data_IF_233062219612
#
_entry.id   IF_233062219612
#
_cell.length_a   1.000
_cell.length_b   1.000
_cell.length_c   1.000
_cell.angle_alpha   90.00
_cell.angle_beta   90.00
_cell.angle_gamma   90.00
#
_symmetry.space_group_name_H-M   'P 1'
#
loop_
_entity.id
_entity.type
_entity.pdbx_description
1 polymer ?
#
# COMPACT_ATOMS: atom_id res chain seq x y z
N UNK A 1 -29.25 17.46 6.50
CA UNK A 1 -27.70 17.09 5.98
C UNK A 1 -27.07 18.26 4.98
N UNK A 2 -25.76 18.05 5.61
CA UNK A 2 -24.22 18.66 5.62
C UNK A 2 -24.22 17.72 4.39
N UNK A 3 -23.51 18.83 3.07
CA UNK A 3 -23.15 18.23 2.10
C UNK A 3 -21.98 16.86 1.99
N UNK A 4 -21.28 17.23 2.98
CA UNK A 4 -19.99 16.43 3.74
C UNK A 4 -20.50 14.95 3.56
N UNK A 5 -21.98 14.56 3.90
CA UNK A 5 -22.60 13.09 4.35
C UNK A 5 -22.36 12.73 3.15
N UNK A 6 -22.89 13.59 1.78
CA UNK A 6 -22.80 12.57 1.10
C UNK A 6 -21.60 12.17 0.04
N UNK A 7 -20.47 12.78 0.47
CA UNK A 7 -19.34 12.24 0.63
C UNK A 7 -18.56 11.52 1.55
N UNK A 8 -19.20 11.07 2.65
CA UNK A 8 -18.88 10.11 3.87
C UNK A 8 -19.46 8.56 3.67
N UNK A 9 -20.36 8.27 2.55
CA UNK A 9 -20.70 7.14 2.61
C UNK A 9 -19.55 6.21 1.57
N UNK A 10 -18.69 7.12 1.59
CA UNK A 10 -17.34 6.37 0.88
C UNK A 10 -16.22 6.24 1.76
N UNK A 11 -16.63 5.57 2.96
CA UNK A 11 -15.72 5.57 3.99
C UNK A 11 -14.08 4.67 3.70
N UNK A 12 -13.95 4.04 2.27
CA UNK A 12 -12.83 3.28 1.98
C UNK A 12 -12.59 4.13 0.93
N UNK A 13 -12.88 5.26 0.26
CA UNK A 13 -12.79 6.42 -1.29
C UNK A 13 -11.55 7.78 -0.41
N UNK A 14 -11.50 8.11 1.03
CA UNK A 14 -11.33 8.95 1.70
C UNK A 14 -10.61 8.35 2.42
N UNK A 15 -9.13 8.98 2.69
CA UNK A 15 -8.19 8.98 4.14
C UNK A 15 -8.27 10.01 4.68
N UNK A 16 -8.07 9.76 5.78
CA UNK A 16 -8.00 10.70 7.08
C UNK A 16 -6.29 10.59 7.56
N UNK A 17 -5.98 11.73 7.74
CA UNK A 17 -4.23 11.74 8.10
C UNK A 17 -3.03 10.72 7.31
N UNK A 18 -3.74 10.75 6.12
CA UNK A 18 -2.45 10.15 5.27
C UNK A 18 -1.38 10.32 5.65
N UNK A 19 -0.55 9.70 5.56
CA UNK A 19 1.06 10.28 5.88
C UNK A 19 1.60 10.18 4.54
N UNK A 20 2.31 10.97 4.40
CA UNK A 20 3.19 11.06 3.51
C UNK A 20 4.79 10.90 3.67
N UNK A 21 5.68 10.55 3.02
CA UNK A 21 7.25 10.28 3.65
C UNK A 21 8.16 11.67 2.86
N UNK A 22 8.74 12.14 3.36
CA UNK A 22 9.70 13.83 3.24
C UNK A 22 10.91 12.57 2.87
N UNK A 23 11.72 14.34 2.23
CA UNK A 23 12.82 13.72 1.91
C UNK A 23 13.82 13.48 2.90
N UNK A 24 13.81 13.82 3.70
CA UNK A 24 14.87 13.64 5.29
C UNK A 24 14.17 12.58 6.48
N UNK A 25 13.71 11.85 6.19
CA UNK A 25 12.95 10.24 6.38
C UNK A 25 11.78 11.28 7.40
N UNK A 26 11.42 12.56 7.73
CA UNK A 26 10.24 13.28 8.17
C UNK A 26 8.86 12.59 7.76
N UNK A 27 7.73 12.51 7.98
CA UNK A 27 6.78 11.89 7.94
C UNK A 27 5.88 13.70 7.79
N UNK A 28 4.81 13.42 6.66
CA UNK A 28 3.73 15.08 6.68
C UNK A 28 2.49 13.92 6.83
N UNK A 29 1.39 14.89 7.34
CA UNK A 29 0.23 14.02 7.41
C UNK A 29 -1.06 14.96 6.40
N UNK A 30 -1.46 14.82 5.10
CA UNK A 30 -2.91 15.42 4.65
C UNK A 30 -3.79 15.12 5.47
N UNK A 31 -4.86 16.28 5.93
CA UNK A 31 -5.93 16.01 7.03
C UNK A 31 -6.42 14.91 6.23
N UNK A 32 -7.15 15.49 5.17
CA UNK A 32 -7.79 14.52 3.92
C UNK A 32 -7.35 14.11 2.54
N UNK A 33 -7.35 13.16 2.08
CA UNK A 33 -6.96 12.80 0.92
C UNK A 33 -8.10 11.73 -0.19
N UNK A 34 -8.16 12.26 -0.99
CA UNK A 34 -8.95 11.39 -2.17
C UNK A 34 -8.14 11.17 -3.54
N UNK A 35 -7.42 9.68 -3.22
CA UNK A 35 -6.61 9.23 -4.22
C UNK A 35 -7.23 9.28 -5.58
N UNK A 36 -8.49 8.62 -5.91
CA UNK A 36 -8.94 8.54 -7.08
C UNK A 36 -8.87 9.49 -7.87
N UNK A 37 -9.41 10.80 -7.36
CA UNK A 37 -9.39 12.03 -8.00
C UNK A 37 -7.71 12.97 -7.82
N UNK A 38 -6.82 12.21 -7.09
CA UNK A 38 -5.67 12.84 -6.67
C UNK A 38 -5.93 14.67 -6.41
N UNK A 39 -6.68 14.32 -5.15
CA UNK A 39 -7.36 15.85 -4.15
C UNK A 39 -6.86 15.38 -2.69
N UNK A 40 -6.40 16.64 -2.06
CA UNK A 40 -5.79 16.70 -1.01
C UNK A 40 -6.34 17.91 -0.44
N UNK A 41 -6.67 17.85 0.85
CA UNK A 41 -6.89 19.35 1.96
C UNK A 41 -6.43 19.35 3.04
N UNK A 42 -5.99 20.51 3.46
CA UNK A 42 -5.39 20.47 4.36
C UNK A 42 -6.36 21.30 5.72
N UNK A 43 -6.28 21.50 6.74
CA UNK A 43 -7.24 21.93 7.47
C UNK A 43 -6.36 22.85 8.72
N UNK A 44 -6.23 24.47 8.41
CA UNK A 44 -5.26 25.44 8.58
C UNK A 44 -6.20 25.67 10.21
N UNK A 45 -5.44 25.11 10.84
CA UNK A 45 -6.11 26.03 12.40
C UNK A 45 -4.88 27.15 12.85
N UNK A 46 -5.38 28.12 13.88
CA UNK A 46 -4.68 29.28 14.12
C UNK A 46 -3.26 29.11 14.30
N UNK A 47 -2.88 27.88 15.33
CA UNK A 47 -1.90 28.07 15.46
C UNK A 47 -0.70 27.88 14.38
N UNK A 48 -0.96 27.86 12.52
CA UNK A 48 -0.35 27.35 11.27
C UNK A 48 -0.09 28.50 11.37
N UNK A 49 -0.68 30.00 11.52
CA UNK A 49 -0.52 31.47 10.76
C UNK A 49 1.09 31.58 10.98
N UNK A 50 1.80 31.00 12.25
CA UNK A 50 3.35 31.36 12.52
C UNK A 50 4.13 30.54 11.34
N UNK A 51 3.51 29.73 11.08
CA UNK A 51 4.50 28.87 9.70
C UNK A 51 4.68 28.36 8.52
N UNK A 52 3.72 29.67 7.79
CA UNK A 52 3.75 29.44 6.23
C UNK A 52 4.80 28.89 5.98
N UNK A 53 6.37 29.32 6.09
CA UNK A 53 7.39 29.08 4.64
C UNK A 53 7.91 27.40 4.99
N UNK A 54 7.59 27.09 6.29
CA UNK A 54 7.33 25.55 6.54
C UNK A 54 6.32 24.66 5.99
N UNK A 55 5.50 25.15 6.27
CA UNK A 55 4.15 24.61 5.34
C UNK A 55 4.41 24.64 3.87
N UNK A 56 4.94 25.51 3.01
CA UNK A 56 5.46 25.60 1.81
C UNK A 56 6.27 24.27 1.37
N UNK A 57 7.33 24.50 2.47
CA UNK A 57 8.36 23.72 2.14
C UNK A 57 7.84 22.25 2.57
N UNK A 58 6.89 22.12 3.46
CA UNK A 58 6.13 20.42 3.99
C UNK A 58 5.25 20.12 3.04
N UNK A 59 4.69 21.07 1.43
CA UNK A 59 4.16 20.97 0.66
C UNK A 59 4.75 20.45 -0.26
N UNK A 60 5.86 20.96 -0.96
CA UNK A 60 7.06 20.67 -2.13
C UNK A 60 7.79 19.31 -1.45
N UNK A 61 7.57 19.11 -0.50
CA UNK A 61 8.70 17.63 0.05
C UNK A 61 7.33 16.36 0.05
N UNK A 62 6.43 16.67 0.16
CA UNK A 62 5.08 15.81 -0.13
C UNK A 62 4.69 15.60 -1.69
N UNK A 63 5.14 16.63 -2.44
CA UNK A 63 4.45 16.79 -3.99
C UNK A 63 5.89 15.82 -4.72
N UNK A 64 7.31 15.63 -4.00
CA UNK A 64 8.17 15.20 -4.39
C UNK A 64 8.30 13.52 -4.06
N UNK A 65 7.73 13.40 -2.90
CA UNK A 65 7.83 12.07 -2.36
C UNK A 65 6.70 11.35 -3.48
N UNK A 66 6.13 11.68 -3.49
CA UNK A 66 4.72 10.97 -4.30
C UNK A 66 5.13 10.64 -5.80
N UNK A 67 5.75 11.14 -5.92
CA UNK A 67 6.96 11.01 -7.46
C UNK A 67 7.16 9.17 -7.11
N UNK A 68 8.24 9.69 -5.84
CA UNK A 68 9.14 8.14 -5.49
C UNK A 68 8.29 7.34 -4.90
N UNK A 69 7.39 7.12 -4.61
CA UNK A 69 6.12 6.38 -3.96
C UNK A 69 5.19 5.51 -5.11
N UNK A 70 5.35 6.46 -6.21
CA UNK A 70 4.10 5.91 -7.79
C UNK A 70 5.55 4.62 -8.10
N UNK A 71 6.74 4.71 -8.50
CA UNK A 71 7.52 4.44 -8.89
C UNK A 71 7.29 2.12 -9.11
N UNK A 72 6.09 2.01 -8.40
CA UNK A 72 6.44 0.19 -7.95
C UNK A 72 5.21 -0.14 -9.18
N UNK A 73 4.84 0.81 -9.47
CA UNK A 73 3.88 0.14 -10.92
C UNK A 73 3.91 1.33 -12.04
N UNK A 74 5.16 1.31 -12.73
CA UNK A 74 4.71 2.22 -13.80
C UNK A 74 3.34 2.04 -14.62
N UNK A 75 2.68 3.31 -13.96
CA UNK A 75 1.60 3.69 -15.11
C UNK A 75 0.93 4.76 -14.23
N UNK A 76 1.33 6.14 -15.31
CA UNK A 76 0.78 7.23 -14.66
C UNK A 76 0.76 7.95 -13.71
N UNK A 77 2.09 8.72 -13.42
CA UNK A 77 2.70 9.39 -12.18
C UNK A 77 1.88 10.66 -12.39
N UNK A 78 0.68 10.79 -11.87
CA UNK A 78 0.06 12.06 -11.18
C UNK A 78 0.91 13.28 -10.73
N UNK A 79 1.05 14.09 -11.14
CA UNK A 79 2.11 15.30 -10.30
C UNK A 79 0.55 15.30 -9.13
N UNK A 80 0.72 14.87 -8.12
CA UNK A 80 -0.32 15.65 -7.17
C UNK A 80 0.33 17.34 -7.04
N UNK A 81 -0.99 18.18 -7.03
CA UNK A 81 -1.50 19.54 -6.94
C UNK A 81 -1.35 19.82 -5.49
N UNK A 82 -1.07 21.06 -6.09
CA UNK A 82 -1.19 21.75 -4.44
C UNK A 82 -2.48 21.49 -3.32
N UNK A 83 -2.54 21.07 -2.00
CA UNK A 83 -3.56 21.16 -1.30
C UNK A 83 -4.50 22.28 -1.53
N UNK A 84 -6.27 21.98 -1.14
CA UNK A 84 -7.12 22.75 -0.85
C UNK A 84 -6.89 23.03 0.52
N UNK A 85 -6.89 24.32 0.89
CA UNK A 85 -6.79 24.93 2.35
C UNK A 85 -8.20 25.44 3.08
N UNK A 86 -8.61 24.73 4.01
CA UNK A 86 -9.81 25.32 4.83
C UNK A 86 -9.18 25.58 5.69
N UNK A 87 -9.36 26.90 5.95
CA UNK A 87 -8.43 27.97 7.15
C UNK A 87 -9.88 27.94 8.43
N UNK A 88 -9.60 27.81 9.73
CA UNK A 88 -10.37 27.31 10.85
C UNK A 88 -9.62 28.41 11.47
N UNK A 89 -9.69 29.86 11.58
CA UNK A 89 -8.93 30.25 12.46
C UNK A 89 -10.21 30.82 13.24
N UNK A 90 -9.54 31.79 14.89
CA UNK A 90 -10.33 32.13 15.74
C UNK A 90 -10.84 33.64 15.08
N UNK A 91 -12.19 33.89 14.70
CA UNK A 91 -13.05 35.06 13.83
C UNK A 91 -13.47 34.39 12.70
N UNK A 92 -12.97 33.42 12.38
CA UNK A 92 -13.88 32.82 11.36
C UNK A 92 -15.24 32.41 11.11
N UNK A 93 -16.84 32.71 10.70
CA UNK A 93 -17.98 32.18 11.28
C UNK A 93 -18.19 31.16 10.39
N UNK A 94 -18.37 30.02 10.80
CA UNK A 94 -19.29 28.96 10.21
C UNK A 94 -19.70 29.31 8.76
N UNK A 95 -20.38 30.37 8.17
CA UNK A 95 -20.55 30.40 7.30
C UNK A 95 -19.27 30.99 5.92
N UNK A 96 -18.41 31.27 6.61
CA UNK A 96 -17.06 31.31 5.98
C UNK A 96 -16.27 29.59 5.53
N UNK A 97 -16.01 29.28 6.58
CA UNK A 97 -15.65 27.57 6.48
C UNK A 97 -16.66 26.82 5.25
N UNK A 98 -18.08 27.18 5.35
CA UNK A 98 -18.63 26.47 4.75
C UNK A 98 -18.36 26.76 3.33
N UNK A 99 -18.55 28.18 2.57
CA UNK A 99 -17.99 28.30 1.61
C UNK A 99 -16.70 28.02 1.31
N UNK A 100 -15.78 27.90 1.98
CA UNK A 100 -14.46 26.93 1.82
C UNK A 100 -14.94 25.62 1.38
N UNK A 101 -15.23 24.80 2.23
CA UNK A 101 -15.53 23.42 1.58
C UNK A 101 -17.13 23.04 0.91
N UNK A 102 -17.62 24.42 0.45
CA UNK A 102 -18.25 24.38 -1.39
C UNK A 102 -17.67 24.29 -2.00
N UNK A 103 -16.93 25.01 -2.34
CA UNK A 103 -15.61 25.34 -3.30
C UNK A 103 -15.04 24.00 -3.33
N UNK A 104 -14.45 23.83 -2.08
CA UNK A 104 -13.77 21.79 -2.51
C UNK A 104 -14.83 21.08 -3.28
N UNK A 105 -15.84 21.18 -2.53
CA UNK A 105 -17.08 20.17 -3.13
C UNK A 105 -17.04 20.47 -4.66
N UNK A 106 -17.38 21.81 -5.29
CA UNK A 106 -17.27 22.15 -6.69
C UNK A 106 -15.94 21.41 -7.34
N UNK A 107 -14.85 21.54 -6.56
CA UNK A 107 -13.93 20.72 -7.32
C UNK A 107 -13.49 18.86 -7.59
N UNK A 108 -13.94 18.85 -6.21
CA UNK A 108 -14.45 17.56 -6.65
C UNK A 108 -15.39 17.27 -7.36
N UNK A 109 -16.47 17.27 -7.45
CA UNK A 109 -17.53 16.92 -8.50
C UNK A 109 -16.63 17.03 -10.00
N UNK A 110 -16.33 18.26 -10.23
CA UNK A 110 -15.57 18.68 -11.32
C UNK A 110 -14.73 17.42 -12.27
N UNK A 111 -13.86 16.98 -10.87
CA UNK A 111 -12.83 15.80 -11.30
C UNK A 111 -13.91 14.80 -11.51
N UNK A 112 -14.44 14.19 -10.46
CA UNK A 112 -15.25 13.39 -10.79
C UNK A 112 -15.98 13.46 -12.05
N UNK A 113 -16.68 14.22 -12.56
CA UNK A 113 -17.17 14.31 -14.06
C UNK A 113 -16.23 14.39 -14.93
N UNK A 114 -14.96 15.09 -14.81
CA UNK A 114 -13.79 14.91 -15.64
C UNK A 114 -13.01 13.13 -15.91
N UNK A 115 -13.53 12.29 -15.07
CA UNK A 115 -13.06 11.04 -15.15
C UNK A 115 -14.29 9.91 -15.21
N UNK A 116 -15.35 10.38 -15.25
CA UNK A 116 -16.50 9.90 -15.58
C UNK A 116 -16.65 8.00 -15.32
N UNK A 117 -16.94 7.32 -16.07
CA UNK A 117 -17.00 6.03 -16.28
C UNK A 117 -15.37 5.67 -15.57
N UNK A 118 -14.23 6.14 -16.12
CA UNK A 118 -12.89 5.68 -15.41
C UNK A 118 -12.73 5.74 -14.00
N UNK A 119 -14.06 6.64 -13.22
CA UNK A 119 -13.66 6.72 -11.78
C UNK A 119 -14.00 5.38 -11.30
N UNK A 120 -13.17 4.59 -10.45
CA UNK A 120 -13.43 3.79 -9.58
C UNK A 120 -13.01 4.16 -8.37
N UNK A 121 -14.46 4.22 -7.76
CA UNK A 121 -14.88 3.95 -6.22
C UNK A 121 -14.59 3.20 -5.30
N UNK A 122 -15.28 1.96 -5.84
CA UNK A 122 -14.62 0.49 -5.21
C UNK A 122 -13.48 -0.02 -5.62
N UNK A 123 -13.05 -0.95 -4.78
CA UNK A 123 -11.98 -2.05 -5.69
C UNK A 123 -12.75 -2.94 -5.92
N UNK A 124 -12.59 -3.41 -7.29
CA UNK A 124 -13.34 -4.94 -7.36
C UNK A 124 -13.00 -5.81 -6.65
N UNK A 125 -13.82 -6.27 -5.79
CA UNK A 125 -12.93 -7.21 -4.64
C UNK A 125 -13.63 -8.90 -5.34
N UNK A 126 -12.79 -9.47 -5.80
CA UNK A 126 -12.90 -10.68 -6.05
C UNK A 126 -13.48 -11.69 -5.72
N UNK A 127 -14.45 -12.32 -6.04
CA UNK A 127 -14.61 -14.03 -4.89
C UNK A 127 -13.91 -14.60 -5.09
N UNK A 128 -12.96 -15.16 -3.89
CA UNK A 128 -11.85 -15.94 -4.22
C UNK A 128 -12.23 -17.93 -4.62
N UNK A 129 -13.71 -18.17 -4.52
CA UNK A 129 -14.08 -18.77 -5.46
C UNK A 129 -14.36 -19.21 -6.83
N UNK A 130 -14.03 -18.05 -7.39
CA UNK A 130 -13.95 -18.10 -9.08
C UNK A 130 -12.58 -18.49 -9.70
N UNK A 131 -11.90 -18.52 -8.66
CA UNK A 131 -10.20 -19.21 -8.46
C UNK A 131 -9.90 -20.50 -8.16
N UNK A 132 -10.74 -20.93 -7.43
CA UNK A 132 -10.70 -22.46 -6.68
C UNK A 132 -10.41 -23.41 -8.09
N UNK A 133 -8.90 -24.17 -7.97
CA UNK A 133 -8.93 -25.12 -9.24
C UNK A 133 -8.47 -24.88 -10.28
N UNK A 134 -8.10 -23.19 -10.53
CA UNK A 134 -7.38 -22.74 -11.42
C UNK A 134 -6.07 -22.53 -11.47
N UNK A 135 -5.56 -22.17 -12.51
CA UNK A 135 -4.12 -21.83 -12.38
C UNK A 135 -4.34 -20.49 -12.83
N UNK A 136 -3.34 -19.35 -11.78
CA UNK A 136 -3.64 -18.41 -11.96
C UNK A 136 -1.96 -17.08 -11.93
N UNK A 137 -2.02 -16.58 -12.80
CA UNK A 137 -0.37 -16.08 -13.53
C UNK A 137 -0.22 -14.80 -12.90
N UNK A 138 1.13 -14.59 -12.81
CA UNK A 138 1.66 -13.10 -12.54
C UNK A 138 0.86 -12.02 -13.34
N UNK A 139 0.83 -12.39 -14.27
CA UNK A 139 0.02 -11.58 -15.58
C UNK A 139 -1.48 -11.39 -15.65
N UNK A 140 -1.93 -11.90 -14.80
CA UNK A 140 -3.65 -12.08 -14.91
C UNK A 140 -3.58 -11.16 -13.67
N UNK A 141 -2.80 -10.27 -12.70
CA UNK A 141 -3.41 -9.37 -11.74
C UNK A 141 -4.02 -9.93 -10.83
N UNK A 142 -3.77 -10.88 -10.39
CA UNK A 142 -5.41 -11.47 -9.35
C UNK A 142 -5.06 -10.91 -7.96
N UNK A 143 -5.50 -9.83 -7.39
CA UNK A 143 -5.73 -9.74 -6.16
C UNK A 143 -6.97 -9.80 -5.13
N UNK A 144 -6.81 -9.46 -3.95
CA UNK A 144 -7.92 -9.47 -2.93
C UNK A 144 -7.29 -8.30 -1.89
N UNK A 145 -8.88 -7.89 -1.16
CA UNK A 145 -8.39 -6.73 -0.20
C UNK A 145 -7.84 -6.90 1.29
N UNK A 146 -8.20 -8.74 1.67
CA UNK A 146 -8.05 -9.06 2.79
C UNK A 146 -7.19 -10.17 2.76
N UNK A 147 -5.81 -10.70 3.69
CA UNK A 147 -5.53 -11.77 4.06
C UNK A 147 -6.21 -12.85 4.07
N UNK A 148 -7.08 -12.32 4.65
CA UNK A 148 -8.64 -14.11 4.67
C UNK A 148 -9.00 -14.51 3.55
N UNK A 149 -9.22 -13.45 2.38
CA UNK A 149 -9.50 -14.13 0.68
C UNK A 149 -8.83 -14.59 0.63
N UNK A 150 -7.40 -14.07 0.56
CA UNK A 150 -6.01 -15.22 0.40
C UNK A 150 -6.20 -16.13 0.53
N UNK A 151 -6.10 -16.48 2.03
CA UNK A 151 -6.45 -17.94 2.86
C UNK A 151 -7.41 -19.07 2.30
N UNK A 152 -8.56 -17.88 1.49
CA UNK A 152 -10.09 -19.04 0.72
C UNK A 152 -9.78 -19.39 -0.55
N UNK A 153 -8.37 -19.23 -0.89
CA UNK A 153 -7.94 -20.00 -2.11
C UNK A 153 -6.92 -21.46 -2.04
N UNK A 154 -6.87 -21.63 -0.64
CA UNK A 154 -6.26 -22.91 -0.18
C UNK A 154 -7.32 -23.42 1.09
N UNK A 155 -7.97 -24.48 0.23
CA UNK A 155 -8.43 -25.58 1.40
C UNK A 155 -8.40 -25.90 2.67
N UNK A 156 -7.39 -25.69 2.88
CA UNK A 156 -6.25 -26.12 4.16
C UNK A 156 -5.75 -25.06 4.96
N UNK A 157 -6.33 -23.98 5.06
CA UNK A 157 -5.53 -22.93 5.42
C UNK A 157 -6.64 -22.30 6.63
N UNK A 158 -6.66 -21.99 7.69
CA UNK A 158 -7.16 -21.47 8.61
C UNK A 158 -6.64 -19.80 9.15
N UNK A 159 -7.29 -19.17 8.67
CA UNK A 159 -7.16 -17.12 8.90
C UNK A 159 -6.84 -17.23 10.20
N UNK A 160 -6.31 -16.67 10.64
CA UNK A 160 -5.68 -15.98 12.02
C UNK A 160 -5.47 -14.45 11.97
N UNK A 161 -5.89 -13.76 12.88
CA UNK A 161 -5.54 -12.69 12.51
C UNK A 161 -4.44 -11.85 12.71
N UNK A 162 -3.60 -10.97 12.67
CA UNK A 162 -2.07 -10.50 12.23
C UNK A 162 -1.06 -11.76 12.10
N UNK A 163 -1.61 -12.34 11.13
CA UNK A 163 -1.01 -13.44 10.42
C UNK A 163 -0.69 -13.12 9.51
N UNK A 164 0.60 -13.16 8.67
CA UNK A 164 0.61 -12.84 7.28
C UNK A 164 1.71 -14.06 6.37
N UNK A 165 1.57 -15.23 7.34
CA UNK A 165 2.48 -16.28 7.27
C UNK A 165 1.90 -17.74 7.30
N UNK A 166 1.35 -18.68 6.35
CA UNK A 166 0.55 -19.85 6.86
C UNK A 166 0.87 -20.72 6.31
N UNK A 167 0.84 -22.47 6.87
CA UNK A 167 1.67 -23.17 6.52
C UNK A 167 0.38 -23.93 5.69
N UNK A 168 0.66 -24.26 4.23
CA UNK A 168 -0.16 -24.87 3.48
C UNK A 168 -0.05 -26.18 3.49
N UNK A 169 1.52 -26.80 2.80
CA UNK A 169 2.01 -28.23 3.34
C UNK A 169 3.49 -28.33 3.40
N UNK A 170 4.14 -29.03 3.87
CA UNK A 170 5.57 -29.67 4.03
C UNK A 170 6.37 -28.49 2.72
N UNK A 171 7.23 -27.99 3.47
CA UNK A 171 7.91 -27.06 3.00
C UNK A 171 7.08 -25.58 2.00
N UNK A 172 5.98 -25.87 2.14
CA UNK A 172 4.92 -24.92 1.26
C UNK A 172 4.19 -24.11 2.37
N UNK A 173 4.60 -22.62 1.98
CA UNK A 173 3.76 -21.75 2.67
C UNK A 173 2.88 -20.34 2.22
N UNK A 174 2.01 -19.81 2.20
CA UNK A 174 1.63 -18.49 2.08
C UNK A 174 1.82 -18.11 3.03
N UNK A 175 2.34 -16.67 1.92
CA UNK A 175 2.87 -15.17 2.85
C UNK A 175 2.30 -14.45 1.80
N UNK A 176 1.96 -13.03 2.88
CA UNK A 176 1.36 -12.10 2.94
C UNK A 176 2.23 -11.05 3.27
N UNK A 177 3.18 -10.53 2.61
CA UNK A 177 4.06 -9.65 3.41
C UNK A 177 4.03 -8.10 2.73
N UNK A 178 4.07 -6.97 3.34
CA UNK A 178 4.40 -5.89 3.29
C UNK A 178 6.00 -5.70 2.36
N UNK A 179 5.65 -5.65 0.99
CA UNK A 179 7.55 -5.87 0.12
C UNK A 179 7.47 -3.94 0.18
N UNK A 180 9.02 -3.46 0.51
CA UNK A 180 9.05 -1.97 0.15
C UNK A 180 9.92 -1.84 -1.15
N UNK A 181 10.39 -1.01 -2.01
CA UNK A 181 11.04 -1.00 -3.13
C UNK A 181 12.20 -0.24 -2.27
N UNK A 182 11.66 0.60 -1.15
CA UNK A 182 12.39 1.58 -0.38
C UNK A 182 12.66 0.73 0.98
N UNK A 183 14.03 1.35 1.87
CA UNK A 183 13.92 0.93 3.35
C UNK A 183 13.05 1.58 3.75
N UNK A 184 11.61 1.58 3.99
CA UNK A 184 10.79 1.97 5.09
C UNK A 184 10.84 1.67 6.60
N UNK A 185 11.30 2.71 7.06
CA UNK A 185 11.17 1.93 9.10
C UNK A 185 10.21 2.06 9.86
N UNK A 186 9.28 0.87 9.07
CA UNK A 186 8.48 0.59 10.18
C UNK A 186 8.72 0.29 12.03
N UNK A 187 9.17 1.16 12.58
CA UNK A 187 9.73 0.95 14.17
C UNK A 187 9.06 -0.25 14.66
N UNK A 188 7.87 -1.10 14.28
CA UNK A 188 6.83 -2.00 15.47
C UNK A 188 7.11 -3.83 14.22
N UNK A 189 7.88 -3.61 13.28
CA UNK A 189 7.93 -4.82 12.77
C UNK A 189 9.67 -5.18 12.89
N UNK A 190 9.17 -7.11 13.54
CA UNK A 190 10.75 -7.71 13.49
C UNK A 190 11.41 -7.71 12.32
N UNK A 191 10.77 -7.95 11.05
CA UNK A 191 11.25 -7.85 9.96
C UNK A 191 11.14 -6.95 8.71
N UNK A 192 12.47 -6.71 8.06
CA UNK A 192 12.07 -6.17 6.71
C UNK A 192 12.06 -6.84 5.26
N UNK A 193 11.56 -6.49 4.75
CA UNK A 193 11.11 -7.02 3.22
C UNK A 193 11.04 -6.16 1.96
N UNK A 194 11.97 -6.49 1.20
CA UNK A 194 12.06 -5.67 0.32
C UNK A 194 12.17 -6.42 -1.10
N UNK A 195 11.52 -5.69 -2.22
CA UNK A 195 11.66 -6.45 -3.68
C UNK A 195 12.84 -6.02 -4.41
N UNK A 196 13.02 -7.00 -5.79
CA UNK A 196 13.68 -5.93 -6.27
C UNK A 196 13.39 -5.59 -7.55
N UNK A 197 13.39 -4.34 -8.34
CA UNK A 197 12.72 -3.83 -8.92
C UNK A 197 12.47 -4.56 -10.39
N UNK A 198 13.12 -6.07 -11.04
CA UNK A 198 12.47 -6.71 -12.04
C UNK A 198 11.24 -7.65 -11.09
N UNK A 199 11.31 -7.43 -9.51
CA UNK A 199 10.03 -8.10 -8.89
C UNK A 199 10.81 -9.76 -9.05
N UNK A 200 12.02 -10.26 -9.36
CA UNK A 200 12.49 -11.53 -9.26
C UNK A 200 13.31 -11.88 -7.85
N UNK A 201 13.51 -11.32 -7.07
CA UNK A 201 13.89 -11.55 -5.44
C UNK A 201 13.40 -10.70 -4.31
N UNK A 202 13.33 -11.19 -3.70
CA UNK A 202 12.77 -10.81 -2.02
C UNK A 202 13.70 -10.75 -1.13
N UNK A 203 13.97 -9.67 -0.35
CA UNK A 203 15.01 -9.84 0.71
C UNK A 203 14.33 -9.29 2.11
N UNK A 204 14.36 -10.31 2.72
CA UNK A 204 14.56 -10.73 3.89
C UNK A 204 15.61 -10.78 5.14
N UNK A 205 15.08 -9.64 6.17
CA UNK A 205 16.34 -9.23 6.82
C UNK A 205 15.70 -8.94 8.78
N UNK A 206 16.60 -8.99 9.53
CA UNK A 206 15.83 -8.43 10.45
C UNK A 206 16.58 -7.22 10.50
N UNK A 207 14.98 -6.85 11.49
CA UNK A 207 15.50 -5.40 12.01
C UNK A 207 16.94 -4.68 12.54
N UNK A 208 17.30 -5.51 13.31
CA UNK A 208 18.24 -5.16 14.42
C UNK A 208 19.48 -5.31 13.73
N UNK A 209 19.69 -5.90 12.32
CA UNK A 209 20.91 -6.19 11.29
C UNK A 209 21.49 -7.67 12.52
N UNK A 210 20.56 -8.39 13.13
CA UNK A 210 21.06 -9.88 13.70
C UNK A 210 21.22 -10.65 12.10
N UNK A 211 22.24 -11.57 12.63
CA UNK A 211 22.51 -12.64 11.44
C UNK A 211 21.57 -14.11 11.68
N UNK A 212 21.50 -14.55 10.88
CA UNK A 212 20.35 -15.37 10.77
C UNK A 212 21.31 -17.19 11.22
N UNK A 213 20.84 -17.89 12.13
CA UNK A 213 21.85 -18.76 11.85
C UNK A 213 21.46 -20.07 11.15
N UNK A 214 22.21 -20.29 9.95
CA UNK A 214 22.00 -21.01 8.97
C UNK A 214 21.23 -22.56 9.14
N UNK A 215 21.70 -23.35 10.45
CA UNK A 215 20.92 -24.59 10.73
C UNK A 215 19.60 -23.93 11.45
N UNK A 216 19.16 -23.10 11.45
CA UNK A 216 17.68 -22.57 11.88
C UNK A 216 16.71 -22.51 9.90
N UNK A 217 17.44 -22.66 8.83
CA UNK A 217 16.94 -21.82 7.72
C UNK A 217 16.33 -23.55 6.86
N UNK A 218 15.52 -22.98 6.61
CA UNK A 218 14.59 -24.53 5.94
C UNK A 218 15.10 -23.69 4.54
N UNK A 219 16.20 -24.48 3.86
CA UNK A 219 16.36 -24.32 2.13
C UNK A 219 15.43 -25.12 1.19
N UNK A 220 14.31 -26.17 1.75
CA UNK A 220 13.35 -26.12 0.41
C UNK A 220 12.00 -25.55 1.12
N UNK A 221 12.40 -24.65 1.81
CA UNK A 221 10.79 -24.06 1.83
C UNK A 221 10.59 -22.63 0.62
N UNK A 222 9.13 -22.90 -0.13
CA UNK A 222 8.86 -22.33 -1.09
C UNK A 222 7.44 -21.58 0.06
N UNK A 223 7.64 -20.20 -0.62
CA UNK A 223 6.31 -19.17 -0.49
C UNK A 223 5.75 -18.82 -1.92
N UNK A 224 4.50 -19.08 -1.20
CA UNK A 224 3.47 -18.68 -2.72
C UNK A 224 2.74 -17.20 -2.16
N UNK A 225 3.25 -15.87 -2.77
CA UNK A 225 3.44 -14.57 -2.22
C UNK A 225 2.75 -14.26 -3.04
N UNK A 226 1.69 -13.25 -2.05
CA UNK A 226 0.56 -12.50 -2.00
C UNK A 226 0.72 -11.20 -1.27
N UNK A 227 1.55 -10.38 -2.22
CA UNK A 227 2.01 -9.02 -1.57
C UNK A 227 1.54 -7.54 -1.05
N UNK A 228 1.14 -7.62 -0.25
CA UNK A 228 0.59 -6.04 0.43
C UNK A 228 1.12 -4.82 -0.77
N UNK A 229 0.36 -3.96 -1.31
CA UNK A 229 0.36 -2.85 -1.99
C UNK A 229 -0.87 -1.99 -1.99
N UNK A 230 -0.73 -0.67 -2.09
CA UNK A 230 -1.77 0.09 -2.59
C UNK A 230 -2.07 0.07 -3.79
N UNK A 231 -3.22 -0.31 -4.30
CA UNK A 231 -3.49 0.29 -5.95
C UNK A 231 -3.57 1.91 -6.02
N UNK A 232 -3.58 2.02 -7.61
CA UNK A 232 -3.62 3.08 -8.20
C UNK A 232 -4.84 4.32 -7.50
N UNK A 233 -5.83 3.68 -6.99
CA UNK A 233 -6.88 4.10 -6.36
C UNK A 233 -6.52 4.66 -4.70
N UNK A 234 -5.67 3.90 -4.18
CA UNK A 234 -4.90 4.28 -3.04
C UNK A 234 -5.97 2.79 -1.97
N UNK A 235 -6.35 1.30 -2.71
CA UNK A 235 -7.15 0.63 -2.32
C UNK A 235 -6.11 -0.49 -1.48
N UNK A 236 -5.91 -1.07 -0.69
CA UNK A 236 -4.90 -1.87 0.36
C UNK A 236 -5.31 -3.08 -0.32
N UNK A 237 -4.52 -4.04 -1.02
CA UNK A 237 -4.54 -5.10 -1.87
C UNK A 237 -3.23 -6.04 -1.63
N UNK A 238 -3.68 -7.05 -2.02
CA UNK A 238 -2.97 -8.39 -1.48
C UNK A 238 -2.52 -9.02 -3.27
N UNK A 239 -1.53 -8.63 -3.67
CA UNK A 239 -1.59 -8.71 -4.85
C UNK A 239 -0.37 -10.58 -5.18
N UNK A 240 -0.79 -11.04 -5.99
CA UNK A 240 0.00 -12.12 -6.06
C UNK A 240 1.29 -11.74 -7.13
N UNK A 241 2.17 -12.48 -6.73
CA UNK A 241 3.58 -12.02 -6.71
C UNK A 241 4.26 -14.00 -7.59
N UNK A 242 4.01 -14.25 -7.57
CA UNK A 242 4.73 -15.42 -7.75
C UNK A 242 4.44 -16.52 -6.58
N UNK A 243 5.91 -17.46 -7.23
CA UNK A 243 6.22 -18.68 -6.05
C UNK A 243 7.89 -18.26 -5.71
N UNK A 244 8.37 -18.23 -4.61
CA UNK A 244 9.65 -17.84 -4.07
C UNK A 244 10.40 -19.07 -3.62
N UNK A 245 11.35 -19.34 -4.05
CA UNK A 245 12.12 -20.16 -2.88
C UNK A 245 13.53 -19.62 -2.39
N UNK A 246 13.71 -19.94 -1.08
CA UNK A 246 15.17 -19.58 -0.26
C UNK A 246 16.25 -19.99 -0.92
N UNK A 247 17.11 -19.02 -1.67
CA UNK A 247 18.28 -18.97 -2.39
C UNK A 247 19.65 -19.17 -1.26
N UNK A 248 19.86 -20.60 -1.24
CA UNK A 248 21.42 -20.51 -0.23
C UNK A 248 22.26 -20.07 -0.56
N UNK A 249 22.64 -19.91 -1.81
CA UNK A 249 24.25 -19.53 -2.42
C UNK A 249 24.28 -18.09 -2.42
N UNK A 250 22.79 -16.96 -2.64
CA UNK A 250 23.11 -15.92 -2.61
C UNK A 250 22.57 -15.15 -0.88
N UNK A 251 22.20 -16.11 -0.01
CA UNK A 251 21.96 -15.74 1.45
C UNK A 251 23.46 -15.90 1.99
N UNK A 252 23.93 -16.47 1.51
CA UNK A 252 25.28 -16.89 1.94
C UNK A 252 26.25 -16.17 2.06
N UNK A 253 26.25 -15.64 0.43
CA UNK A 253 26.60 -14.34 0.19
C UNK A 253 26.56 -13.13 1.08
N UNK A 254 25.32 -12.78 1.57
CA UNK A 254 24.93 -11.59 2.49
C UNK A 254 25.46 -11.94 4.04
N UNK A 255 26.39 -13.11 4.29
CA UNK A 255 26.74 -13.41 5.63
C UNK A 255 25.75 -13.77 6.37
N UNK A 256 24.53 -14.49 5.63
CA UNK A 256 23.17 -14.54 6.87
C UNK A 256 22.67 -13.21 7.26
N UNK A 257 22.86 -12.08 6.97
CA UNK A 257 22.43 -10.51 7.21
C UNK A 257 20.76 -10.21 6.51
N UNK A 258 20.62 -11.27 5.54
CA UNK A 258 19.42 -11.62 5.09
C UNK A 258 18.90 -12.53 4.03
N UNK A 259 17.75 -13.07 4.05
CA UNK A 259 17.71 -14.46 3.32
C UNK A 259 17.39 -14.01 1.78
N UNK A 260 17.76 -14.30 0.74
CA UNK A 260 17.46 -14.40 -0.35
C UNK A 260 16.17 -15.08 -1.27
N UNK A 261 15.12 -14.45 -1.88
CA UNK A 261 14.28 -15.50 -2.03
C UNK A 261 13.95 -15.54 -3.33
N UNK A 262 14.15 -16.01 -4.07
CA UNK A 262 14.29 -16.78 -6.05
C UNK A 262 13.15 -16.60 -6.36
N UNK A 263 12.48 -15.75 -7.22
CA UNK A 263 11.23 -16.29 -7.75
C UNK A 263 11.47 -17.43 -8.86
N UNK A 264 10.52 -18.82 -8.55
CA UNK A 264 11.43 -19.99 -8.88
C UNK A 264 9.74 -20.35 -10.03
N UNK A 265 8.42 -19.72 -10.18
CA UNK A 265 7.53 -19.46 -11.03
C UNK A 265 6.50 -18.35 -10.43
N UNK A 266 6.05 -18.36 -12.09
CA UNK A 266 4.96 -17.29 -12.23
C UNK A 266 3.43 -17.45 -12.00
N UNK A 267 3.28 -18.84 -12.25
CA UNK A 267 2.09 -20.09 -12.50
C UNK A 267 1.75 -19.95 -10.73
N UNK A 268 0.26 -20.41 -10.77
CA UNK A 268 0.21 -21.16 -9.25
C UNK A 268 -1.15 -21.90 -9.53
N UNK A 269 -0.98 -23.40 -9.63
CA UNK A 269 -1.92 -23.81 -9.80
C UNK A 269 -2.71 -24.46 -8.60
N UNK A 270 -4.09 -23.85 -8.66
CA UNK A 270 -4.87 -23.82 -7.26
C UNK A 270 -5.75 -25.35 -7.11
N UNK A 271 -5.80 -26.00 -8.22
CA UNK A 271 -6.22 -27.44 -8.40
C UNK A 271 -5.34 -28.35 -7.48
N UNK A 272 -4.16 -28.18 -6.69
CA UNK A 272 -3.32 -28.81 -6.09
C UNK A 272 -3.32 -28.73 -4.70
N UNK A 273 -4.14 -27.52 -4.20
CA UNK A 273 -4.46 -26.91 -2.41
C UNK A 273 -5.98 -26.86 -2.59
#
# INVERSE_FOLDING_TARGET
MSHIDACVCYSDTMKIEQLFKRDNDKIALADIYFPQINLWVEIDEQHHDAQENADAQRTEEVLINNKINKLEEVVHVQKLEKPYRIKVAAGHEIEDINKQIDEIVKEINRRISALGEKLVWNCEDKDPSEFRGKVIRYSDNVKFRTIEKVTELFKNIRYRQQCAWFKIKENEYLWCPKLDLVENEYKNCKWKNKISLDGTEIYESLRDGEKENENSLNWNEKRITFAYYNDENGFRMYKYRGIFILDKEATKKCNFEKRVWKKCADELDLSKY
#
